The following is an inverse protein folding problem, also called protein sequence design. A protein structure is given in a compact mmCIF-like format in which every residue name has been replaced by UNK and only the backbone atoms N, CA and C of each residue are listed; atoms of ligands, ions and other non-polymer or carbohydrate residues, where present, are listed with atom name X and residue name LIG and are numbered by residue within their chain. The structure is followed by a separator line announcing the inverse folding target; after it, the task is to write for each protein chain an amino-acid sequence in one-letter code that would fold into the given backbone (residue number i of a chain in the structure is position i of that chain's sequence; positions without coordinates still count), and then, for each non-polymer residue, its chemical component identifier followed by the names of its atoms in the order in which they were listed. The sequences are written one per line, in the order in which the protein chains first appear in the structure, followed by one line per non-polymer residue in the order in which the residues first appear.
data_IF_394744678511
#
_entry.id   IF_394744678511
#
_cell.length_a   1.000
_cell.length_b   1.000
_cell.length_c   1.000
_cell.angle_alpha   90.00
_cell.angle_beta   90.00
_cell.angle_gamma   90.00
#
_symmetry.space_group_name_H-M   'P 1'
#
loop_
_entity.id
_entity.type
_entity.pdbx_description
1 polymer ?
#
# COMPACT_ATOMS: atom_id res chain seq x y z
N UNK A 1 8.39 -58.92 -8.95
CA UNK A 1 8.12 -58.08 -7.42
C UNK A 1 9.44 -56.80 -6.93
N UNK A 2 10.39 -57.65 -6.59
CA UNK A 2 11.35 -57.12 -6.04
C UNK A 2 12.02 -55.64 -6.75
N UNK A 3 11.82 -55.65 -7.78
CA UNK A 3 12.28 -54.03 -8.97
C UNK A 3 11.14 -53.10 -8.49
N UNK A 4 9.88 -53.56 -8.34
CA UNK A 4 8.80 -52.65 -7.72
C UNK A 4 8.71 -51.98 -6.84
N UNK A 5 9.45 -53.01 -5.97
CA UNK A 5 9.57 -52.50 -4.40
C UNK A 5 10.91 -51.68 -4.51
N UNK A 6 11.65 -51.86 -4.84
CA UNK A 6 13.04 -50.93 -4.72
C UNK A 6 12.41 -49.22 -5.32
N UNK A 7 11.82 -49.34 -6.61
CA UNK A 7 11.32 -47.95 -6.95
C UNK A 7 10.30 -47.51 -6.15
N UNK A 8 9.30 -48.10 -6.07
CA UNK A 8 8.27 -47.66 -4.59
C UNK A 8 8.92 -47.04 -3.40
N UNK A 9 10.05 -47.98 -3.16
CA UNK A 9 10.65 -47.06 -2.34
C UNK A 9 11.72 -45.86 -2.88
N UNK A 10 11.86 -45.53 -3.85
CA UNK A 10 12.79 -44.35 -4.25
C UNK A 10 11.66 -43.43 -4.33
N UNK A 11 10.46 -43.86 -5.02
CA UNK A 11 9.29 -42.54 -5.11
C UNK A 11 8.59 -42.50 -3.93
N UNK A 12 8.57 -43.07 -2.36
CA UNK A 12 8.43 -42.75 -1.59
C UNK A 12 9.19 -41.65 -0.72
N UNK A 13 10.97 -41.44 -1.19
CA UNK A 13 11.82 -41.04 -0.60
C UNK A 13 11.58 -39.67 -1.35
N UNK A 14 10.90 -39.44 -2.79
CA UNK A 14 11.24 -38.30 -3.33
C UNK A 14 9.98 -37.23 -3.01
N UNK A 15 9.09 -38.40 -3.15
CA UNK A 15 7.43 -37.55 -2.25
C UNK A 15 8.55 -36.95 -0.42
N UNK A 16 8.62 -37.58 0.19
CA UNK A 16 8.91 -36.90 1.01
C UNK A 16 9.80 -35.74 1.46
N UNK A 17 10.98 -36.06 0.68
CA UNK A 17 11.88 -34.69 0.46
C UNK A 17 10.74 -33.31 -0.28
N UNK A 18 10.11 -34.10 -1.03
CA UNK A 18 8.44 -32.49 -1.91
C UNK A 18 8.03 -32.14 -1.12
N UNK A 19 7.82 -33.06 -0.12
CA UNK A 19 6.49 -33.04 1.24
C UNK A 19 7.22 -31.72 1.82
N UNK A 20 8.44 -32.27 2.65
CA UNK A 20 9.48 -31.14 3.28
C UNK A 20 9.17 -29.78 2.52
N UNK A 21 9.92 -29.64 1.09
CA UNK A 21 9.87 -28.77 0.66
C UNK A 21 8.58 -27.66 0.67
N UNK A 22 7.74 -28.25 0.47
CA UNK A 22 6.54 -27.68 -0.12
C UNK A 22 6.21 -26.98 1.42
N UNK A 23 6.38 -27.82 2.43
CA UNK A 23 5.95 -26.71 3.92
C UNK A 23 6.78 -26.24 4.06
N UNK A 24 8.27 -25.81 3.91
CA UNK A 24 9.52 -25.29 4.40
C UNK A 24 9.22 -23.83 3.37
N UNK A 25 8.76 -24.35 2.10
CA UNK A 25 8.44 -22.55 1.18
C UNK A 25 7.30 -22.20 1.48
N UNK A 26 6.11 -23.07 2.28
CA UNK A 26 5.13 -22.41 2.89
C UNK A 26 5.66 -21.32 4.17
N UNK A 27 5.99 -21.80 4.63
CA UNK A 27 6.66 -21.00 6.05
C UNK A 27 6.99 -20.13 5.54
N UNK A 28 7.99 -20.01 4.90
CA UNK A 28 8.84 -18.61 4.44
C UNK A 28 7.72 -17.70 3.71
N UNK A 29 7.04 -18.43 2.58
CA UNK A 29 6.14 -17.42 2.44
C UNK A 29 5.27 -16.34 3.51
N UNK A 30 4.77 -17.56 4.43
CA UNK A 30 4.40 -17.18 5.58
C UNK A 30 4.61 -15.48 5.99
N UNK A 31 6.15 -16.21 6.41
CA UNK A 31 7.01 -14.88 7.41
C UNK A 31 7.49 -14.22 6.38
N UNK A 32 7.27 -14.08 4.88
CA UNK A 32 7.35 -13.02 4.07
C UNK A 32 6.44 -11.94 4.27
N UNK A 33 5.50 -12.38 4.30
CA UNK A 33 4.05 -11.85 3.80
C UNK A 33 4.00 -11.24 5.37
N UNK A 34 4.27 -11.66 6.63
CA UNK A 34 4.19 -11.15 8.00
C UNK A 34 4.95 -9.51 7.81
N UNK A 35 6.68 -9.80 7.46
CA UNK A 35 7.87 -8.90 7.53
C UNK A 35 7.47 -8.09 6.51
N UNK A 36 6.47 -7.96 5.29
CA UNK A 36 6.25 -7.41 4.20
C UNK A 36 4.76 -6.20 5.02
N UNK A 37 3.99 -6.88 5.61
CA UNK A 37 3.08 -5.91 6.42
C UNK A 37 3.56 -5.35 7.55
N UNK A 38 4.27 -5.97 7.74
CA UNK A 38 4.83 -4.86 8.84
C UNK A 38 5.67 -3.99 8.61
N UNK A 39 6.46 -3.63 7.77
CA UNK A 39 7.74 -3.11 6.70
C UNK A 39 6.66 -1.72 6.38
N UNK A 40 5.50 -2.50 6.01
CA UNK A 40 4.33 -1.24 4.92
C UNK A 40 3.80 -0.28 6.55
N UNK A 41 3.58 -1.08 7.50
CA UNK A 41 2.45 -0.65 8.61
C UNK A 41 3.60 0.05 8.90
N UNK A 42 4.84 -0.28 9.62
CA UNK A 42 5.95 0.83 9.66
C UNK A 42 6.14 2.15 9.33
N UNK A 43 6.44 1.90 7.66
CA UNK A 43 6.33 2.87 6.85
C UNK A 43 4.94 3.53 6.89
N UNK A 44 4.04 3.42 7.03
CA UNK A 44 2.92 3.96 7.06
C UNK A 44 2.65 4.75 8.41
N UNK A 45 3.14 4.33 9.40
CA UNK A 45 3.18 5.15 10.92
C UNK A 45 4.00 6.19 10.84
N UNK A 46 5.62 5.94 10.39
CA UNK A 46 6.29 6.68 10.27
C UNK A 46 6.03 8.02 9.32
N UNK A 47 5.46 7.55 7.93
CA UNK A 47 5.19 8.67 7.78
C UNK A 47 4.21 9.49 8.22
N UNK A 48 3.13 8.97 8.30
CA UNK A 48 1.90 8.97 9.26
C UNK A 48 2.40 10.14 10.55
N UNK A 49 3.20 9.89 11.12
CA UNK A 49 3.46 10.85 12.61
C UNK A 49 4.32 12.20 11.37
N UNK A 50 5.18 11.75 10.39
CA UNK A 50 5.87 12.97 9.98
C UNK A 50 4.61 13.55 9.45
N UNK A 51 3.96 13.11 8.82
CA UNK A 51 2.87 14.49 8.27
C UNK A 51 2.06 14.90 9.51
N UNK A 52 1.89 14.64 10.12
CA UNK A 52 0.68 14.94 11.32
C UNK A 52 1.55 15.92 12.30
N UNK A 53 3.07 15.97 12.48
CA UNK A 53 3.90 17.05 12.92
C UNK A 53 3.96 18.18 11.58
N UNK A 54 3.68 18.03 10.21
CA UNK A 54 3.08 19.42 9.43
C UNK A 54 1.77 19.61 8.81
N UNK A 55 1.14 19.82 9.84
CA UNK A 55 -0.23 20.00 8.96
C UNK A 55 -0.12 21.00 7.68
N UNK A 56 0.83 21.93 7.63
CA UNK A 56 1.46 22.96 6.34
C UNK A 56 1.80 22.07 5.22
N UNK A 57 2.06 20.95 4.97
CA UNK A 57 2.43 20.25 4.07
C UNK A 57 1.20 19.62 3.34
N UNK A 58 0.23 19.20 4.46
CA UNK A 58 -1.04 18.39 3.60
C UNK A 58 -1.52 19.98 2.98
N UNK A 59 -1.77 20.90 3.28
CA UNK A 59 -2.44 21.95 2.84
C UNK A 59 -1.62 22.28 1.88
N UNK A 60 -0.83 22.65 1.84
CA UNK A 60 0.54 22.74 0.43
C UNK A 60 0.21 21.75 -0.35
N UNK A 61 0.42 20.26 -0.31
CA UNK A 61 0.02 19.00 -0.87
C UNK A 61 -1.25 19.62 -2.00
N UNK A 62 -2.56 19.87 -0.95
CA UNK A 62 -3.97 20.07 -1.47
C UNK A 62 -3.94 21.55 -2.41
N UNK A 63 -3.03 22.73 -2.37
CA UNK A 63 -3.15 24.10 -2.93
C UNK A 63 -2.35 23.34 -3.97
N UNK A 64 -1.41 22.25 -4.49
CA UNK A 64 -1.01 21.88 -5.65
C UNK A 64 -1.70 21.37 -6.57
N UNK A 65 -2.72 19.82 -5.94
CA UNK A 65 -3.12 19.30 -6.45
C UNK A 65 -4.92 19.99 -7.00
N UNK A 66 -5.16 21.13 -6.10
CA UNK A 66 -6.05 22.13 -6.45
C UNK A 66 -5.74 22.64 -7.82
N UNK A 67 -4.76 23.17 -7.77
CA UNK A 67 -3.98 23.32 -8.70
C UNK A 67 -3.92 23.59 -10.30
N UNK A 68 -3.27 21.93 -10.34
CA UNK A 68 -3.54 20.54 -11.05
C UNK A 68 -4.72 20.75 -11.68
N UNK A 69 -5.45 20.40 -10.58
CA UNK A 69 -7.32 20.19 -10.81
C UNK A 69 -7.60 21.41 -12.28
N UNK A 70 -7.43 22.13 -11.66
CA UNK A 70 -7.87 23.96 -12.15
C UNK A 70 -7.21 23.86 -13.45
N UNK A 71 -6.11 23.75 -13.74
CA UNK A 71 -5.58 23.84 -15.02
C UNK A 71 -6.08 22.52 -16.43
N UNK A 72 -6.01 21.17 -15.63
CA UNK A 72 -6.47 20.59 -16.38
C UNK A 72 -8.08 20.53 -16.67
N UNK A 73 -9.16 21.31 -15.82
CA UNK A 73 -10.27 21.48 -16.56
C UNK A 73 -10.15 23.03 -17.61
N UNK A 74 -9.43 23.94 -17.25
CA UNK A 74 -9.34 25.27 -17.99
C UNK A 74 -9.06 24.85 -19.42
N UNK A 75 -8.19 23.45 -19.86
CA UNK A 75 -7.77 22.99 -20.80
C UNK A 75 -8.56 21.94 -21.02
N UNK A 76 -9.55 21.44 -20.71
CA UNK A 76 -10.60 20.85 -21.10
C UNK A 76 -11.77 21.73 -22.13
N UNK A 77 -12.05 20.79 -23.01
CA UNK A 77 -12.95 21.25 -24.20
C UNK A 77 -14.36 20.81 -23.29
N UNK A 78 -14.77 20.14 -22.21
CA UNK A 78 -15.65 19.46 -21.65
C UNK A 78 -16.30 20.29 -20.66
N UNK A 79 -17.93 21.30 -21.02
CA UNK A 79 -18.44 21.65 -19.86
C UNK A 79 -19.12 21.05 -19.30
N UNK A 80 -18.49 19.84 -18.19
CA UNK A 80 -19.12 19.68 -16.98
C UNK A 80 -19.13 20.49 -15.76
N UNK A 81 -20.52 20.40 -15.57
CA UNK A 81 -20.98 21.41 -14.03
C UNK A 81 -20.45 20.16 -12.76
N UNK A 82 -18.87 20.55 -12.43
CA UNK A 82 -18.51 20.07 -11.61
C UNK A 82 -18.89 20.74 -10.32
N UNK A 83 -19.23 20.30 -8.85
CA UNK A 83 -18.87 20.33 -7.66
C UNK A 83 -17.63 21.11 -7.26
N UNK A 84 -17.22 22.25 -7.09
CA UNK A 84 -15.88 22.79 -6.48
C UNK A 84 -15.27 22.13 -4.95
N UNK A 85 -16.70 21.71 -4.40
CA UNK A 85 -15.94 20.55 -3.41
C UNK A 85 -15.62 19.27 -3.35
N UNK A 86 -16.37 18.62 -4.78
CA UNK A 86 -15.38 17.11 -5.23
C UNK A 86 -14.31 17.36 -5.66
N UNK A 87 -13.86 18.27 -6.28
CA UNK A 87 -12.41 18.73 -6.53
C UNK A 87 -11.63 19.45 -5.87
N UNK A 88 -12.06 19.86 -4.47
CA UNK A 88 -10.95 20.37 -3.62
C UNK A 88 -10.29 21.51 -3.74
N UNK A 89 -11.47 22.48 -5.02
CA UNK A 89 -10.67 23.73 -5.45
C UNK A 89 -11.17 24.70 -4.49
N UNK A 90 -12.16 24.60 -3.39
CA UNK A 90 -12.42 25.55 -2.09
C UNK A 90 -11.51 25.10 -0.98
N UNK A 91 -10.71 25.86 -1.12
CA UNK A 91 -9.55 26.65 -0.49
C UNK A 91 -9.63 27.62 1.08
N UNK A 92 -10.97 28.04 0.72
CA UNK A 92 -11.39 28.81 2.10
C UNK A 92 -11.95 27.70 3.50
N UNK A 93 -12.44 26.50 3.32
CA UNK A 93 -11.97 25.57 4.33
C UNK A 93 -11.01 24.91 5.10
N UNK A 94 -9.32 25.16 4.34
CA UNK A 94 -8.55 24.82 4.89
C UNK A 94 -8.42 25.57 6.29
N UNK A 95 -8.62 25.29 7.12
CA UNK A 95 -8.54 24.92 8.49
C UNK A 95 -6.61 25.28 9.17
N UNK A 96 -6.30 26.19 8.60
CA UNK A 96 -4.62 26.83 8.72
C UNK A 96 -4.12 26.53 10.44
N UNK A 97 -5.24 26.41 10.90
CA UNK A 97 -5.11 26.54 12.69
C UNK A 97 -3.85 24.79 12.98
N UNK A 98 -2.46 25.38 13.12
CA UNK A 98 -2.13 23.97 14.41
C UNK A 98 -2.78 23.45 14.81
N UNK A 99 -3.42 22.38 15.11
CA UNK A 99 -4.29 21.75 15.76
C UNK A 99 -2.45 21.15 17.14
N UNK A 100 -2.42 22.05 17.71
CA UNK A 100 -1.10 22.10 19.11
C UNK A 100 -1.68 23.34 19.83
N UNK A 101 -2.81 23.29 20.75
CA UNK A 101 -3.37 24.06 21.79
C UNK A 101 -4.44 23.07 22.36
N UNK A 102 -3.25 22.51 23.32
CA UNK A 102 -3.46 22.46 24.85
C UNK A 102 -2.72 20.87 25.29
#
# INVERSE_FOLDING_TARGET
EFTAAIEAKQVAAQEAERAKFVVEKAEQDKRSAVIRAQGEAKSAQLIGQAIANNPAFITLRKIEAAREIAQTISHSANKVYLNSNDLLLNLQDLNLEPSGKK
#
